data_IF_018853241673
#
_entry.id   IF_018853241673
#
_cell.length_a   1.000
_cell.length_b   1.000
_cell.length_c   1.000
_cell.angle_alpha   90.00
_cell.angle_beta   90.00
_cell.angle_gamma   90.00
#
_symmetry.space_group_name_H-M   'P 1'
#
loop_
_entity.id
_entity.type
_entity.pdbx_description
1 polymer ?
#
# COMPACT_ATOMS: atom_id res chain seq x y z
N UNK A 1 -26.14 35.96 24.05
CA UNK A 1 -25.69 35.64 25.35
C UNK A 1 -24.79 36.96 25.53
N UNK A 2 -25.44 38.16 25.83
CA UNK A 2 -24.87 39.16 26.16
C UNK A 2 -24.68 39.03 28.14
N UNK A 3 -23.41 40.20 27.80
CA UNK A 3 -22.77 40.29 29.65
C UNK A 3 -24.08 41.57 29.85
N UNK A 4 -24.94 41.82 30.89
CA UNK A 4 -25.22 42.79 31.34
C UNK A 4 -24.16 43.86 32.42
N UNK A 5 -23.71 44.65 32.12
CA UNK A 5 -22.55 45.73 33.68
C UNK A 5 -23.70 46.19 34.45
N UNK A 6 -23.48 46.50 35.48
CA UNK A 6 -24.21 47.48 36.20
C UNK A 6 -23.01 48.04 36.99
N UNK A 7 -22.78 49.62 36.99
CA UNK A 7 -22.14 50.55 38.19
C UNK A 7 -23.19 50.39 39.28
N UNK A 8 -22.41 51.39 40.09
CA UNK A 8 -23.56 52.33 40.93
C UNK A 8 -22.22 52.74 41.90
N UNK A 9 -21.47 54.28 41.29
CA UNK A 9 -21.07 55.23 42.30
C UNK A 9 -22.26 55.73 42.76
N UNK A 10 -21.88 56.38 43.89
CA UNK A 10 -22.42 57.72 44.81
C UNK A 10 -21.53 58.28 45.97
N UNK A 11 -21.04 59.54 46.00
CA UNK A 11 -21.00 60.51 46.53
C UNK A 11 -20.56 60.19 48.47
N UNK A 12 -19.56 60.73 48.81
CA UNK A 12 -18.85 61.98 49.11
C UNK A 12 -19.54 63.06 50.09
N UNK A 13 -18.65 63.53 50.80
CA UNK A 13 -18.74 64.38 51.88
C UNK A 13 -19.18 64.14 52.94
N UNK A 14 -18.58 64.51 54.36
CA UNK A 14 -18.19 65.50 55.08
C UNK A 14 -17.62 65.89 56.64
N UNK A 15 -17.01 66.34 56.91
CA UNK A 15 -15.96 66.98 57.88
C UNK A 15 -16.47 67.88 58.79
N UNK A 16 -16.70 67.59 60.26
CA UNK A 16 -16.19 68.92 60.48
C UNK A 16 -15.23 68.54 62.07
N UNK A 17 -13.73 69.38 62.00
CA UNK A 17 -12.99 69.66 63.37
C UNK A 17 -13.66 70.13 64.47
N UNK A 18 -13.62 69.42 65.38
CA UNK A 18 -13.48 70.14 67.10
C UNK A 18 -12.77 69.30 67.52
N UNK A 19 -11.36 69.22 68.53
CA UNK A 19 -10.65 70.13 69.67
C UNK A 19 -10.72 69.45 70.61
N UNK A 20 -9.45 69.19 70.94
CA UNK A 20 -9.23 68.61 72.22
C UNK A 20 -8.17 67.82 72.45
N UNK A 21 -6.62 69.13 73.37
CA UNK A 21 -5.12 68.39 73.15
C UNK A 21 -6.02 67.48 74.94
N UNK A 22 -5.13 66.62 75.45
CA UNK A 22 -3.98 66.29 76.31
C UNK A 22 -3.55 65.11 75.88
N UNK A 23 -2.00 64.85 76.51
CA UNK A 23 -0.53 63.81 76.81
C UNK A 23 -1.05 62.56 76.74
N UNK A 24 0.33 61.85 76.44
CA UNK A 24 1.09 60.96 77.57
C UNK A 24 1.17 59.55 76.91
N UNK A 25 2.42 59.09 77.11
CA UNK A 25 3.14 58.03 77.48
C UNK A 25 2.90 56.69 75.68
N UNK A 26 4.76 56.35 75.20
CA UNK A 26 4.54 55.74 74.40
C UNK A 26 4.88 54.57 75.30
N UNK A 27 4.54 53.18 74.90
CA UNK A 27 5.04 52.01 75.66
C UNK A 27 4.88 50.68 74.85
N UNK A 28 5.46 49.68 74.44
CA UNK A 28 5.33 48.10 74.45
C UNK A 28 4.34 47.65 73.20
N UNK A 29 4.90 47.75 72.14
CA UNK A 29 4.22 46.99 71.12
C UNK A 29 4.85 45.82 70.08
N UNK A 30 5.52 44.92 70.78
CA UNK A 30 6.42 43.82 70.52
C UNK A 30 6.13 42.84 70.76
N UNK A 31 6.20 42.60 72.40
CA UNK A 31 5.28 41.53 73.07
C UNK A 31 3.82 40.39 72.17
N UNK A 32 3.28 41.00 72.02
CA UNK A 32 2.15 40.22 71.26
C UNK A 32 2.43 39.67 69.92
N UNK A 33 3.17 40.26 69.02
CA UNK A 33 3.61 39.55 67.86
C UNK A 33 4.78 38.82 68.27
N UNK A 34 5.70 39.00 69.24
CA UNK A 34 6.53 37.65 69.82
C UNK A 34 5.88 36.20 70.29
N UNK A 35 4.30 37.14 71.14
CA UNK A 35 3.47 35.62 71.61
C UNK A 35 3.31 34.60 70.10
N UNK A 36 2.34 35.33 69.24
CA UNK A 36 1.53 35.26 68.35
C UNK A 36 3.26 34.34 67.16
N UNK A 37 4.14 34.45 67.18
CA UNK A 37 5.34 34.04 66.26
C UNK A 37 5.94 32.44 67.02
N UNK A 38 5.61 32.60 68.51
CA UNK A 38 6.19 31.53 69.50
C UNK A 38 4.96 30.66 69.14
N UNK A 39 3.56 31.07 69.27
CA UNK A 39 2.53 29.77 68.91
C UNK A 39 2.45 29.34 67.85
N UNK A 40 3.08 30.35 66.35
CA UNK A 40 3.65 29.62 65.61
C UNK A 40 4.26 29.04 64.81
N UNK A 41 5.25 29.00 65.82
CA UNK A 41 6.64 28.32 66.12
C UNK A 41 6.43 27.16 66.87
N UNK A 42 5.88 26.58 67.68
CA UNK A 42 5.01 25.71 68.71
C UNK A 42 4.37 24.69 67.50
N UNK A 43 3.41 25.75 67.11
CA UNK A 43 2.81 24.76 65.83
C UNK A 43 3.70 23.93 65.34
N UNK A 44 4.00 25.08 64.11
CA UNK A 44 5.19 24.04 63.33
C UNK A 44 6.40 23.50 63.88
N UNK A 45 6.81 23.40 65.20
CA UNK A 45 7.81 22.69 65.51
C UNK A 45 6.84 21.30 66.36
N UNK A 46 5.60 21.61 66.67
CA UNK A 46 4.67 20.07 67.56
C UNK A 46 4.30 19.58 65.85
N UNK A 47 4.44 20.25 64.70
CA UNK A 47 3.85 19.40 63.55
C UNK A 47 5.22 18.78 62.95
N UNK A 48 6.28 19.54 62.89
CA UNK A 48 7.25 18.76 62.25
C UNK A 48 8.13 18.31 63.57
N UNK A 49 7.73 17.84 64.61
CA UNK A 49 8.34 16.73 65.59
C UNK A 49 7.22 15.61 65.83
N UNK A 50 6.11 16.04 65.67
CA UNK A 50 5.38 14.77 64.93
C UNK A 50 5.25 13.96 63.97
N UNK A 51 5.43 14.87 62.59
CA UNK A 51 6.17 13.93 61.28
C UNK A 51 7.43 13.57 61.41
N UNK A 52 8.12 14.32 62.17
CA UNK A 52 9.52 13.59 62.18
C UNK A 52 10.01 12.37 63.28
N UNK A 53 8.88 12.33 64.29
CA UNK A 53 8.80 11.01 65.19
C UNK A 53 7.96 9.97 64.43
N UNK A 54 7.11 9.90 63.60
CA UNK A 54 6.66 8.96 62.68
C UNK A 54 7.78 8.55 61.60
N UNK A 55 8.04 9.01 61.13
CA UNK A 55 9.37 8.63 60.22
C UNK A 55 10.97 7.95 61.19
N UNK A 56 10.99 8.74 62.52
CA UNK A 56 12.29 8.25 63.05
C UNK A 56 11.84 6.74 64.30
N UNK A 57 10.67 6.22 64.92
CA UNK A 57 9.56 5.51 65.03
C UNK A 57 9.51 4.37 64.09
N UNK A 58 9.33 4.57 62.75
CA UNK A 58 8.13 3.54 61.92
C UNK A 58 6.75 3.46 62.29
N UNK A 59 6.22 4.54 63.09
CA UNK A 59 5.06 4.22 63.27
C UNK A 59 4.00 3.98 62.28
N UNK A 60 3.33 3.18 61.93
CA UNK A 60 2.52 2.96 61.26
C UNK A 60 0.96 3.30 61.58
N UNK A 61 0.76 4.45 61.44
CA UNK A 61 -0.64 5.67 61.82
C UNK A 61 -1.87 4.62 61.05
N UNK A 62 -2.02 3.79 60.45
CA UNK A 62 -2.97 2.92 60.05
C UNK A 62 -3.20 2.00 60.78
N UNK A 63 -1.78 1.02 60.85
CA UNK A 63 -1.74 0.39 61.71
C UNK A 63 -2.16 0.36 63.07
N UNK A 64 -2.03 1.57 63.80
CA UNK A 64 -1.96 2.10 65.47
C UNK A 64 -3.89 2.64 65.26
N UNK A 65 -4.51 3.11 64.04
CA UNK A 65 -5.53 3.59 64.08
C UNK A 65 -7.06 2.59 63.54
N UNK A 66 -5.92 1.19 63.35
CA UNK A 66 -6.71 0.55 63.32
C UNK A 66 -6.91 -0.76 64.74
N UNK A 67 -6.28 -0.47 65.91
CA UNK A 67 -6.41 -0.97 67.24
C UNK A 67 -7.83 -0.17 67.80
N UNK A 68 -8.07 1.30 66.89
CA UNK A 68 -8.83 1.87 67.64
C UNK A 68 -10.62 1.56 67.35
N UNK A 69 -11.22 1.37 68.40
CA UNK A 69 -12.83 0.63 67.84
C UNK A 69 -13.64 1.56 67.21
N UNK A 70 -13.29 2.31 67.20
CA UNK A 70 -14.04 3.64 66.33
C UNK A 70 -14.05 3.98 65.05
N UNK A 71 -12.51 3.57 64.71
CA UNK A 71 -11.96 3.96 63.21
C UNK A 71 -11.81 2.53 62.80
N UNK A 72 -11.68 1.62 62.79
CA UNK A 72 -12.21 0.14 62.45
C UNK A 72 -12.54 0.06 61.02
N UNK A 73 -13.68 0.60 61.25
CA UNK A 73 -14.07 0.39 60.35
C UNK A 73 -14.00 1.25 58.75
N UNK A 74 -13.39 2.49 59.22
CA UNK A 74 -12.78 3.42 58.01
C UNK A 74 -11.41 3.23 57.98
N UNK A 75 -10.47 2.64 58.56
CA UNK A 75 -9.30 2.24 58.21
C UNK A 75 -9.33 1.18 56.93
N UNK A 76 -10.60 0.03 57.68
CA UNK A 76 -10.75 -0.67 56.81
C UNK A 76 -11.78 -0.61 55.24
N UNK A 77 -12.17 0.54 55.62
CA UNK A 77 -12.89 0.69 53.63
C UNK A 77 -11.60 1.41 53.02
N UNK A 78 -10.70 2.02 53.93
CA UNK A 78 -9.37 2.76 52.92
C UNK A 78 -8.74 1.54 52.82
N UNK A 79 -8.35 0.73 53.13
CA UNK A 79 -7.17 -0.30 52.98
C UNK A 79 -8.35 -1.12 51.81
N UNK A 80 -9.26 -1.74 51.55
CA UNK A 80 -9.64 -2.16 50.80
C UNK A 80 -9.72 -1.12 49.62
N UNK A 81 -9.84 -0.23 49.72
CA UNK A 81 -10.03 1.30 48.44
C UNK A 81 -8.46 1.15 47.66
N UNK A 82 -7.54 0.87 48.81
CA UNK A 82 -6.24 1.17 48.30
C UNK A 82 -5.90 -0.18 47.52
N UNK A 83 -6.54 -1.71 48.13
CA UNK A 83 -6.49 -2.52 47.48
C UNK A 83 -7.34 -3.15 45.90
N UNK A 84 -8.04 -2.17 46.04
CA UNK A 84 -9.06 -2.41 44.81
C UNK A 84 -8.06 -1.13 43.66
N UNK A 85 -8.12 -0.04 44.15
CA UNK A 85 -6.89 0.44 43.05
C UNK A 85 -5.97 0.13 42.33
N UNK A 86 -4.61 -0.78 43.40
CA UNK A 86 -4.04 -1.58 42.64
C UNK A 86 -4.27 -2.49 41.51
N UNK A 87 -5.66 -3.04 41.90
CA UNK A 87 -6.33 -3.95 41.12
C UNK A 87 -7.10 -3.41 39.76
N UNK A 88 -7.14 -2.45 40.11
CA UNK A 88 -7.47 -1.85 39.03
C UNK A 88 -6.64 -1.07 37.84
N UNK A 89 -5.80 -0.53 38.44
CA UNK A 89 -4.48 -0.37 37.59
C UNK A 89 -4.06 -1.15 36.93
N UNK A 90 -3.80 -2.24 37.98
CA UNK A 90 -3.02 -3.63 36.69
C UNK A 90 -4.43 -4.12 35.53
N UNK A 91 -5.49 -4.53 36.12
CA UNK A 91 -6.35 -4.18 35.04
C UNK A 91 -6.05 -3.51 33.87
N UNK A 92 -6.46 -1.81 34.31
CA UNK A 92 -5.96 -0.97 33.14
C UNK A 92 -4.85 -1.39 32.24
N UNK A 93 -3.73 -1.67 33.21
CA UNK A 93 -2.42 -1.85 32.14
C UNK A 93 -2.60 -2.98 31.34
N UNK A 94 -3.24 -4.12 32.07
CA UNK A 94 -3.28 -5.46 31.31
C UNK A 94 -4.27 -5.15 29.78
N UNK A 95 -5.31 -4.53 30.17
CA UNK A 95 -6.05 -4.11 28.90
C UNK A 95 -5.44 -3.04 28.09
N UNK A 96 -4.43 -1.90 28.51
CA UNK A 96 -3.72 -1.47 27.42
C UNK A 96 -3.12 -2.05 26.83
N UNK A 97 -2.21 -3.39 27.16
CA UNK A 97 -1.00 -3.81 26.99
C UNK A 97 -2.02 -4.91 25.46
N UNK A 98 -3.25 -5.10 25.87
CA UNK A 98 -4.12 -6.15 25.29
C UNK A 98 -4.11 -5.35 23.93
N UNK A 99 -4.80 -3.94 23.60
CA UNK A 99 -5.15 -2.82 23.23
C UNK A 99 -4.01 -2.56 21.91
N UNK A 100 -2.69 -2.70 22.65
CA UNK A 100 -1.36 -2.29 21.75
C UNK A 100 -0.88 -3.53 20.87
N UNK A 101 -1.78 -5.12 21.34
CA UNK A 101 -1.01 -6.02 20.79
C UNK A 101 -1.87 -6.36 19.37
N UNK A 102 -3.19 -5.36 19.85
CA UNK A 102 -4.36 -5.97 18.75
C UNK A 102 -4.33 -5.16 18.06
N UNK A 103 -4.11 -3.67 18.31
CA UNK A 103 -3.08 -3.20 17.33
C UNK A 103 -2.12 -2.87 16.27
N UNK A 104 -0.95 -4.14 16.71
CA UNK A 104 -0.11 -4.37 16.43
C UNK A 104 -0.47 -5.31 15.48
N UNK A 105 -1.46 -6.26 15.59
CA UNK A 105 -2.07 -7.36 14.79
C UNK A 105 -2.61 -7.18 13.56
N UNK A 106 -3.61 -5.96 13.60
CA UNK A 106 -4.49 -5.22 12.93
C UNK A 106 -3.72 -4.41 11.53
N UNK A 107 -2.81 -3.93 12.29
CA UNK A 107 -1.74 -2.84 11.41
C UNK A 107 -0.61 -4.05 10.24
N UNK A 108 -0.24 -5.58 11.28
CA UNK A 108 0.46 -6.59 10.27
C UNK A 108 -0.54 -7.05 9.19
N UNK A 109 -1.92 -7.52 9.64
CA UNK A 109 -2.86 -7.71 8.71
C UNK A 109 -3.53 -6.63 7.68
N UNK A 110 -3.21 -5.46 8.05
CA UNK A 110 -4.02 -4.65 7.22
C UNK A 110 -2.49 -4.78 5.98
N UNK A 111 -1.18 -4.51 6.25
CA UNK A 111 0.03 -4.67 5.40
C UNK A 111 -0.14 -5.82 4.58
N UNK A 112 -0.58 -7.14 5.35
CA UNK A 112 -0.55 -8.12 4.34
C UNK A 112 -2.06 -8.38 3.73
N UNK A 113 -2.88 -7.23 3.77
CA UNK A 113 -3.81 -7.54 2.79
C UNK A 113 -3.76 -6.77 1.93
N UNK A 114 -2.88 -5.32 1.55
CA UNK A 114 -2.56 -4.75 1.14
C UNK A 114 -1.24 -5.66 -0.27
N UNK A 115 -0.68 -6.06 0.90
CA UNK A 115 0.49 -7.07 -0.35
C UNK A 115 0.02 -7.75 -0.98
N UNK A 116 -1.31 -8.81 -0.60
CA UNK A 116 -1.86 -9.62 -1.41
C UNK A 116 -2.63 -9.18 -2.16
N UNK A 117 -3.26 -8.31 -2.01
CA UNK A 117 -4.02 -6.95 -2.96
C UNK A 117 -3.25 -6.79 -4.80
N UNK A 118 -1.55 -6.32 -4.21
CA UNK A 118 -0.76 -6.08 -5.02
C UNK A 118 -0.35 -7.31 -6.18
N UNK A 119 -0.29 -8.39 -4.91
CA UNK A 119 0.13 -9.80 -5.80
C UNK A 119 -1.14 -10.16 -6.65
N UNK A 120 -2.52 -9.70 -6.34
CA UNK A 120 -3.44 -10.73 -7.09
C UNK A 120 -3.55 -9.67 -8.14
N UNK A 121 -3.64 -8.34 -8.46
CA UNK A 121 -3.47 -7.80 -9.43
C UNK A 121 -2.36 -8.01 -10.29
N UNK A 122 -1.41 -8.12 -9.82
CA UNK A 122 0.10 -8.50 -10.65
C UNK A 122 -0.39 -9.98 -11.49
N UNK A 123 -1.18 -11.10 -10.59
CA UNK A 123 -1.10 -12.20 -11.25
C UNK A 123 -2.42 -12.21 -12.35
N UNK A 124 -3.21 -11.49 -12.15
CA UNK A 124 -4.42 -10.85 -13.25
C UNK A 124 -3.44 -10.53 -13.95
N UNK A 125 -3.25 -9.49 -14.08
CA UNK A 125 -2.21 -8.95 -14.97
C UNK A 125 -1.64 -9.96 -16.22
N UNK A 126 -0.84 -10.65 -15.56
CA UNK A 126 0.38 -12.13 -16.11
C UNK A 126 -0.55 -12.87 -16.66
N UNK A 127 -1.77 -12.97 -16.07
CA UNK A 127 -2.73 -14.26 -16.39
C UNK A 127 -3.32 -13.67 -18.09
N UNK A 128 -3.65 -12.16 -17.71
CA UNK A 128 -4.51 -12.02 -19.36
C UNK A 128 -3.41 -11.34 -20.61
N UNK A 129 -2.18 -11.63 -20.24
CA UNK A 129 -1.10 -11.37 -21.18
C UNK A 129 -0.92 -12.70 -21.58
N UNK A 130 -0.49 -13.88 -20.50
CA UNK A 130 -0.65 -15.46 -21.08
C UNK A 130 -1.83 -15.82 -22.26
N UNK A 131 -3.18 -15.31 -21.52
CA UNK A 131 -4.28 -15.91 -22.21
C UNK A 131 -4.30 -14.73 -24.02
N UNK A 132 -3.57 -13.49 -23.83
CA UNK A 132 -3.14 -12.68 -25.16
C UNK A 132 -2.45 -13.40 -26.15
N UNK A 133 -1.44 -13.64 -25.31
CA UNK A 133 0.08 -14.44 -25.96
C UNK A 133 -0.72 -16.11 -26.73
N UNK A 134 -1.15 -16.80 -25.86
CA UNK A 134 -1.74 -18.05 -26.52
C UNK A 134 -2.23 -17.73 -27.34
N UNK A 135 -3.89 -16.76 -27.86
CA UNK A 135 -4.38 -17.07 -28.81
C UNK A 135 -3.93 -16.72 -30.12
N UNK A 136 -2.43 -15.49 -29.97
CA UNK A 136 -1.68 -15.18 -31.03
C UNK A 136 -1.17 -16.36 -31.45
N UNK A 137 -0.36 -17.22 -30.70
CA UNK A 137 0.08 -18.76 -30.78
C UNK A 137 -0.58 -19.26 -31.76
N UNK A 138 -1.69 -19.60 -31.42
CA UNK A 138 -3.01 -20.00 -32.33
C UNK A 138 -3.03 -19.71 -33.84
N UNK A 139 -3.46 -18.38 -33.53
CA UNK A 139 -3.78 -17.81 -35.01
C UNK A 139 -2.35 -17.82 -35.75
N UNK A 140 -1.13 -18.11 -35.13
CA UNK A 140 0.05 -18.20 -36.12
C UNK A 140 -0.11 -19.50 -36.49
N UNK A 141 -0.43 -20.30 -35.69
CA UNK A 141 -0.10 -21.92 -35.56
C UNK A 141 -0.91 -22.57 -37.18
N UNK A 142 -2.25 -22.01 -37.28
CA UNK A 142 -3.35 -22.20 -37.92
C UNK A 142 -2.77 -21.29 -39.24
N UNK A 143 -1.80 -20.04 -39.65
CA UNK A 143 -1.84 -19.01 -40.40
C UNK A 143 -0.66 -20.57 -41.39
N UNK A 144 0.49 -20.80 -40.55
CA UNK A 144 1.74 -21.64 -40.85
C UNK A 144 0.99 -23.21 -41.22
N UNK A 145 0.15 -23.70 -40.50
CA UNK A 145 -0.66 -24.78 -41.10
C UNK A 145 -1.20 -24.89 -42.61
N UNK A 146 -2.00 -23.27 -42.47
CA UNK A 146 -2.93 -22.84 -44.28
C UNK A 146 -1.65 -22.60 -45.21
N UNK A 147 -0.48 -22.50 -44.98
CA UNK A 147 0.54 -22.13 -45.57
C UNK A 147 0.95 -23.59 -45.79
N UNK A 148 1.35 -24.27 -44.71
CA UNK A 148 2.09 -25.94 -45.05
C UNK A 148 1.16 -26.40 -46.26
N UNK A 149 -0.33 -26.91 -46.11
CA UNK A 149 -0.90 -27.37 -46.50
C UNK A 149 -1.17 -26.53 -48.24
N UNK A 150 -1.39 -25.45 -48.24
CA UNK A 150 -0.86 -24.65 -49.31
C UNK A 150 0.22 -25.04 -50.40
N UNK A 151 1.52 -24.89 -49.56
CA UNK A 151 2.45 -25.27 -49.97
C UNK A 151 2.74 -26.66 -50.82
N UNK A 152 2.26 -27.66 -49.90
CA UNK A 152 2.27 -29.03 -50.03
C UNK A 152 0.84 -29.66 -51.44
N UNK A 153 -0.22 -28.70 -51.47
CA UNK A 153 -0.60 -29.10 -52.87
C UNK A 153 0.20 -28.54 -54.08
N UNK A 154 0.82 -27.17 -53.88
CA UNK A 154 1.23 -26.57 -54.75
C UNK A 154 2.66 -27.82 -55.38
N UNK A 155 3.35 -28.39 -54.30
CA UNK A 155 4.30 -29.27 -55.03
C UNK A 155 3.71 -30.60 -55.63
N UNK A 156 2.42 -31.19 -54.81
CA UNK A 156 1.46 -32.09 -55.49
C UNK A 156 1.34 -31.50 -57.07
N UNK A 157 0.77 -30.40 -57.19
CA UNK A 157 1.02 -30.21 -58.57
C UNK A 157 1.69 -29.82 -59.46
N UNK A 158 2.95 -29.09 -58.90
CA UNK A 158 4.18 -29.48 -59.97
C UNK A 158 4.85 -30.94 -59.88
N UNK A 159 4.49 -31.55 -59.59
CA UNK A 159 4.99 -33.02 -59.18
C UNK A 159 4.31 -33.90 -60.82
N UNK A 160 3.07 -33.99 -60.64
CA UNK A 160 1.89 -33.72 -61.74
C UNK A 160 2.83 -33.22 -63.62
N UNK A 161 3.30 -32.07 -63.11
CA UNK A 161 3.72 -31.49 -64.21
C UNK A 161 5.09 -32.22 -64.84
N UNK A 162 5.63 -32.36 -63.72
CA UNK A 162 6.85 -32.80 -63.82
C UNK A 162 7.21 -34.56 -64.64
N UNK A 163 6.02 -35.11 -64.47
CA UNK A 163 5.88 -36.42 -64.56
C UNK A 163 5.52 -36.38 -66.44
N UNK A 164 4.82 -35.28 -66.70
CA UNK A 164 4.81 -35.01 -67.87
C UNK A 164 5.52 -34.70 -69.34
N UNK A 165 5.31 -34.76 -70.46
CA UNK A 165 6.44 -34.22 -71.57
C UNK A 165 6.33 -32.86 -71.33
N UNK A 166 7.35 -32.13 -71.53
CA UNK A 166 7.62 -30.36 -71.28
C UNK A 166 6.62 -29.74 -72.66
N UNK A 167 6.23 -30.12 -73.84
CA UNK A 167 5.51 -29.39 -74.71
C UNK A 167 3.82 -29.76 -74.40
N UNK A 168 3.69 -30.94 -73.53
CA UNK A 168 2.21 -31.40 -73.26
C UNK A 168 1.86 -29.96 -72.02
N UNK A 169 2.76 -29.99 -70.90
CA UNK A 169 2.31 -29.43 -69.72
C UNK A 169 2.56 -27.76 -70.52
N UNK A 170 3.71 -27.63 -71.50
CA UNK A 170 3.33 -26.52 -71.47
C UNK A 170 2.08 -25.73 -72.24
N UNK A 171 1.41 -26.51 -72.99
CA UNK A 171 0.14 -26.20 -73.67
C UNK A 171 -1.15 -26.35 -72.44
N UNK A 172 -0.87 -26.84 -71.57
CA UNK A 172 -2.03 -27.19 -70.73
C UNK A 172 -1.79 -25.61 -69.58
N UNK A 173 -0.36 -25.18 -69.44
CA UNK A 173 -0.10 -23.97 -68.67
C UNK A 173 -0.51 -22.80 -68.86
N UNK A 174 -0.36 -22.84 -70.62
CA UNK A 174 -0.73 -21.72 -71.23
C UNK A 174 -2.47 -20.93 -71.72
N UNK A 175 -3.18 -22.47 -71.00
CA UNK A 175 -4.76 -21.87 -70.35
C UNK A 175 -5.31 -21.71 -69.50
N UNK A 176 -3.91 -21.91 -68.62
CA UNK A 176 -4.23 -20.85 -67.09
C UNK A 176 -4.47 -19.95 -66.68
N UNK A 177 -4.55 -19.16 -65.98
CA UNK A 177 -4.40 -18.11 -64.90
C UNK A 177 -2.73 -17.81 -65.04
N UNK A 178 -2.15 -16.49 -65.31
CA UNK A 178 -0.66 -16.10 -65.17
C UNK A 178 -0.25 -16.81 -63.26
N UNK A 179 -1.33 -16.49 -62.45
CA UNK A 179 -0.72 -16.77 -61.32
C UNK A 179 -0.34 -18.32 -60.50
N UNK A 180 -1.60 -18.89 -61.25
CA UNK A 180 -1.52 -20.25 -61.58
C UNK A 180 0.14 -21.31 -61.58
N UNK A 181 0.07 -20.75 -62.48
CA UNK A 181 1.46 -20.93 -63.83
C UNK A 181 2.59 -20.37 -63.41
N UNK A 182 2.79 -19.26 -62.64
CA UNK A 182 3.63 -18.57 -61.92
C UNK A 182 4.32 -19.73 -60.56
N UNK A 183 3.26 -20.26 -59.73
CA UNK A 183 3.17 -20.97 -58.29
C UNK A 183 3.80 -21.97 -58.36
N UNK A 184 3.38 -23.15 -59.98
CA UNK A 184 3.73 -24.18 -60.38
C UNK A 184 5.44 -24.07 -60.72
N UNK A 185 5.35 -23.26 -61.15
CA UNK A 185 6.91 -23.11 -62.05
C UNK A 185 7.64 -22.77 -60.33
N UNK A 186 7.06 -22.19 -59.47
CA UNK A 186 8.47 -22.12 -58.42
C UNK A 186 8.56 -22.94 -57.43
N UNK A 187 7.44 -23.74 -57.80
CA UNK A 187 7.41 -25.52 -56.73
C UNK A 187 8.03 -26.43 -58.13
N UNK A 188 8.71 -26.43 -59.47
CA UNK A 188 9.07 -27.32 -59.65
C UNK A 188 10.60 -27.08 -59.81
N UNK A 189 11.32 -28.10 -60.38
CA UNK A 189 13.33 -27.98 -60.27
C UNK A 189 13.18 -27.44 -61.09
N UNK A 190 14.29 -26.28 -61.51
CA UNK A 190 14.67 -25.18 -62.04
C UNK A 190 14.49 -25.91 -63.56
N UNK A 191 15.51 -27.01 -63.68
CA UNK A 191 15.47 -27.74 -64.87
C UNK A 191 14.55 -27.99 -65.49
N UNK A 192 13.26 -28.88 -64.94
CA UNK A 192 12.02 -28.71 -65.77
C UNK A 192 11.16 -27.79 -65.84
N UNK A 193 11.33 -27.13 -65.07
CA UNK A 193 10.51 -25.19 -65.18
C UNK A 193 11.22 -25.01 -66.88
N UNK A 194 12.45 -24.87 -66.79
CA UNK A 194 13.29 -24.30 -67.88
C UNK A 194 12.63 -25.20 -69.16
N UNK A 195 12.42 -26.12 -69.29
CA UNK A 195 12.21 -27.18 -70.24
C UNK A 195 10.47 -26.88 -70.81
N UNK A 196 9.59 -26.52 -69.44
CA UNK A 196 8.83 -26.68 -69.87
C UNK A 196 8.32 -24.69 -70.53
N UNK A 197 9.03 -23.70 -70.10
CA UNK A 197 8.94 -22.36 -70.55
C UNK A 197 9.38 -22.35 -71.98
N UNK A 198 10.74 -23.24 -72.33
CA UNK A 198 11.14 -23.35 -73.90
C UNK A 198 10.07 -23.86 -74.41
N UNK A 199 9.15 -24.51 -74.13
CA UNK A 199 8.07 -25.31 -74.54
C UNK A 199 6.66 -24.31 -75.12
N UNK A 200 6.45 -23.40 -74.20
CA UNK A 200 5.69 -22.28 -74.05
C UNK A 200 6.00 -21.42 -75.22
N UNK A 201 5.14 -20.52 -75.66
CA UNK A 201 4.61 -18.99 -76.68
C UNK A 201 5.92 -18.14 -76.26
N UNK A 202 6.97 -17.53 -76.96
CA UNK A 202 7.56 -16.71 -76.24
C UNK A 202 6.77 -15.44 -75.47
N UNK A 203 5.86 -14.92 -76.22
CA UNK A 203 4.69 -13.59 -75.31
C UNK A 203 4.59 -13.97 -74.30
N UNK A 204 3.64 -15.51 -73.89
CA UNK A 204 3.33 -16.27 -72.64
C UNK A 204 4.39 -16.78 -71.80
N UNK A 205 5.94 -16.92 -72.22
CA UNK A 205 6.94 -17.34 -70.97
C UNK A 205 7.18 -15.98 -70.40
N UNK A 206 7.51 -14.64 -71.19
CA UNK A 206 7.85 -13.62 -70.54
C UNK A 206 7.10 -13.45 -69.59
N UNK A 207 5.96 -13.45 -69.86
CA UNK A 207 4.83 -12.47 -69.12
C UNK A 207 4.56 -13.69 -67.78
N UNK A 208 5.18 -14.95 -67.83
CA UNK A 208 4.78 -15.45 -66.78
C UNK A 208 6.23 -15.76 -65.91
N UNK A 209 7.10 -15.60 -66.51
CA UNK A 209 8.51 -15.08 -65.71
C UNK A 209 8.14 -13.70 -65.13
N UNK A 210 8.09 -12.51 -65.20
CA UNK A 210 7.88 -11.63 -64.98
C UNK A 210 6.61 -11.54 -63.69
N UNK A 211 6.00 -12.41 -64.22
CA UNK A 211 5.10 -12.79 -62.82
C UNK A 211 5.62 -13.53 -61.51
N UNK A 212 6.51 -14.35 -61.98
CA UNK A 212 7.38 -15.40 -61.00
C UNK A 212 8.06 -14.02 -60.40
N UNK A 213 8.89 -13.26 -60.90
CA UNK A 213 9.87 -12.40 -60.46
C UNK A 213 9.25 -11.53 -59.57
N UNK A 214 8.00 -10.79 -60.02
CA UNK A 214 6.98 -10.04 -58.73
C UNK A 214 6.62 -11.01 -57.79
N UNK A 215 6.70 -12.19 -57.60
CA UNK A 215 6.16 -12.87 -56.03
C UNK A 215 7.17 -12.90 -55.41
N UNK A 216 6.67 -12.59 -54.06
CA UNK A 216 7.70 -12.56 -53.10
C UNK A 216 8.58 -13.62 -52.63
N UNK A 217 8.59 -14.83 -53.14
CA UNK A 217 9.33 -15.90 -53.47
C UNK A 217 10.25 -16.36 -53.93
N UNK A 218 10.53 -15.51 -55.03
CA UNK A 218 11.49 -15.64 -56.07
C UNK A 218 12.79 -15.12 -56.03
N UNK A 219 13.09 -14.09 -55.20
CA UNK A 219 14.30 -13.58 -55.18
C UNK A 219 14.48 -13.71 -53.64
N UNK A 220 16.17 -14.52 -53.80
CA UNK A 220 16.96 -14.08 -52.52
C UNK A 220 16.52 -14.64 -51.19
N UNK A 221 17.27 -15.77 -50.88
CA UNK A 221 17.63 -15.61 -48.74
C UNK A 221 17.80 -13.99 -48.67
N UNK A 222 17.21 -13.14 -47.53
CA UNK A 222 17.60 -12.12 -47.05
C UNK A 222 18.87 -11.72 -46.87
N UNK A 223 19.56 -10.95 -47.35
CA UNK A 223 20.98 -10.74 -47.05
C UNK A 223 20.91 -9.70 -45.90
N UNK A 224 20.89 -10.51 -44.81
CA UNK A 224 20.41 -9.15 -43.12
C UNK A 224 20.51 -10.15 -42.00
N UNK A 225 21.15 -11.33 -41.99
CA UNK A 225 22.02 -11.88 -40.54
C UNK A 225 23.55 -11.37 -40.93
N UNK A 226 23.65 -10.55 -40.69
CA UNK A 226 25.03 -10.27 -40.22
C UNK A 226 24.43 -8.92 -39.19
N UNK A 227 24.66 -9.08 -37.76
CA UNK A 227 24.81 -8.43 -36.60
C UNK A 227 23.69 -8.29 -36.21
N UNK A 228 23.29 -8.87 -34.98
CA UNK A 228 24.19 -8.49 -33.55
C UNK A 228 23.30 -10.12 -32.57
#
# INVERSE_FOLDING_TARGET
MALPATGSRVKVASAPRIGGRAPVARHRGRSRLVLIAALILSGVGITGGLWAGVRWFNLDLLEWAGQVPFLEGVVRTYRLGLQNEAQLVEAERGIAARRAELDREWQRLAEEREALAARALELDRKQSALEADQKRLVERQEELTRAAATLDRERRVARLYQSMRPREAAAILSQRPLDEVARVLLALPAETGAAILAAMDPGQAGLVLERVQAMPGGAGLPAGMEGR
#
